data_IF_071800428609
#
_entry.id   IF_071800428609
#
_cell.length_a   1.000
_cell.length_b   1.000
_cell.length_c   1.000
_cell.angle_alpha   90.00
_cell.angle_beta   90.00
_cell.angle_gamma   90.00
#
_symmetry.space_group_name_H-M   'P 1'
#
loop_
_entity.id
_entity.type
_entity.pdbx_description
1 polymer ?
#
# COMPACT_ATOMS: atom_id res chain seq x y z
N UNK A 1 -3.45 13.07 14.16
CA UNK A 1 -4.02 12.64 15.44
C UNK A 1 -4.60 11.07 14.63
N UNK A 2 -4.10 9.83 15.52
CA UNK A 2 -4.17 8.55 15.37
C UNK A 2 -6.08 8.56 15.32
N UNK A 3 -6.28 7.84 14.20
CA UNK A 3 -7.91 7.60 13.63
C UNK A 3 -7.70 6.49 15.13
N UNK A 4 -9.16 6.30 15.81
CA UNK A 4 -9.17 5.03 16.58
C UNK A 4 -10.50 4.91 15.65
N UNK A 5 -10.25 3.17 14.93
CA UNK A 5 -11.26 2.77 14.78
C UNK A 5 -12.05 1.56 15.61
N UNK A 6 -13.62 1.32 15.51
CA UNK A 6 -14.12 0.23 16.59
C UNK A 6 -13.91 -1.07 15.77
N UNK A 7 -13.60 -1.93 16.52
CA UNK A 7 -13.95 -3.28 15.97
C UNK A 7 -14.67 -4.55 17.07
N UNK A 8 -15.33 -5.08 16.10
CA UNK A 8 -16.15 -5.79 16.83
C UNK A 8 -16.26 -7.41 16.70
N UNK A 9 -15.72 -8.21 17.39
CA UNK A 9 -15.16 -9.69 16.83
C UNK A 9 -16.48 -10.37 17.69
N UNK A 10 -16.73 -11.93 17.58
CA UNK A 10 -17.40 -12.75 17.81
C UNK A 10 -16.57 -13.51 18.41
N UNK A 11 -16.84 -14.41 19.82
CA UNK A 11 -15.97 -15.30 19.84
C UNK A 11 -16.84 -16.18 20.67
N UNK A 12 -16.34 -17.48 20.40
CA UNK A 12 -16.84 -18.96 21.16
C UNK A 12 -17.39 -18.68 22.84
N UNK A 13 -18.37 -19.08 23.23
CA UNK A 13 -18.76 -18.95 24.68
C UNK A 13 -17.76 -19.23 25.46
N UNK A 14 -16.92 -20.27 25.19
CA UNK A 14 -16.22 -21.26 26.04
C UNK A 14 -14.58 -19.87 26.20
N UNK A 15 -14.18 -19.35 25.18
CA UNK A 15 -13.41 -18.12 24.75
C UNK A 15 -13.84 -16.98 25.41
N UNK A 16 -14.62 -16.40 25.20
CA UNK A 16 -15.66 -15.40 25.84
C UNK A 16 -15.04 -15.62 27.29
N UNK A 17 -16.16 -16.37 28.16
CA UNK A 17 -15.93 -17.08 29.39
C UNK A 17 -14.16 -16.85 30.18
N UNK A 18 -13.31 -17.68 29.51
CA UNK A 18 -11.61 -17.56 29.18
C UNK A 18 -11.43 -16.28 29.58
N UNK A 19 -11.65 -15.38 28.67
CA UNK A 19 -10.97 -14.12 28.68
C UNK A 19 -11.94 -13.41 29.82
N UNK A 20 -12.90 -13.16 29.96
CA UNK A 20 -13.05 -12.24 31.12
C UNK A 20 -12.45 -13.03 32.61
N UNK A 21 -12.87 -14.10 32.84
CA UNK A 21 -12.04 -15.15 34.41
C UNK A 21 -10.84 -14.32 33.66
N UNK A 22 -9.70 -14.42 32.62
CA UNK A 22 -8.45 -13.63 33.44
C UNK A 22 -8.43 -12.01 32.93
N UNK A 23 -9.31 -11.81 32.47
CA UNK A 23 -9.28 -10.19 33.31
C UNK A 23 -9.95 -10.04 34.53
N UNK A 24 -10.56 -10.37 35.46
CA UNK A 24 -10.95 -10.29 36.54
C UNK A 24 -9.54 -10.93 37.30
N UNK A 25 -8.92 -11.81 36.76
CA UNK A 25 -7.75 -12.25 37.44
C UNK A 25 -6.42 -11.17 37.20
N UNK A 26 -6.59 -10.66 36.39
CA UNK A 26 -5.18 -10.20 35.95
C UNK A 26 -5.70 -8.54 36.28
N UNK A 27 -6.91 -8.05 36.74
CA UNK A 27 -7.60 -6.64 37.09
C UNK A 27 -7.25 -5.61 35.73
N UNK A 28 -7.55 -6.61 34.56
CA UNK A 28 -7.22 -5.66 33.11
C UNK A 28 -8.52 -5.61 32.99
N UNK A 29 -9.35 -4.73 31.59
CA UNK A 29 -10.46 -4.84 30.65
C UNK A 29 -9.86 -5.97 30.07
N UNK A 30 -11.18 -6.63 29.67
CA UNK A 30 -11.19 -7.73 28.63
C UNK A 30 -10.80 -7.15 27.15
N UNK A 31 -10.93 -5.84 26.87
CA UNK A 31 -10.97 -5.21 26.02
C UNK A 31 -9.14 -5.20 25.84
N UNK A 32 -8.40 -4.45 26.81
CA UNK A 32 -7.28 -4.34 26.96
C UNK A 32 -6.08 -5.66 26.58
N UNK A 33 -7.23 -6.70 27.07
CA UNK A 33 -6.21 -8.08 26.44
C UNK A 33 -6.20 -8.22 25.49
N UNK A 34 -7.96 -8.20 25.10
CA UNK A 34 -7.60 -8.41 23.29
C UNK A 34 -6.91 -7.20 22.73
N UNK A 35 -7.02 -6.41 23.00
CA UNK A 35 -5.86 -5.24 22.18
C UNK A 35 -4.05 -6.00 22.03
N UNK A 36 -3.82 -6.13 23.39
CA UNK A 36 -2.35 -6.29 24.20
C UNK A 36 -2.20 -8.15 23.10
N UNK A 37 -3.43 -8.42 22.79
CA UNK A 37 -3.27 -9.87 22.23
C UNK A 37 -3.08 -10.08 20.94
N UNK A 38 -3.82 -8.77 20.52
CA UNK A 38 -3.58 -8.38 18.69
C UNK A 38 -2.15 -8.05 18.66
N UNK A 39 -1.69 -7.31 19.31
CA UNK A 39 -0.32 -6.72 19.19
C UNK A 39 0.86 -7.44 19.21
N UNK A 40 0.61 -8.57 20.51
CA UNK A 40 1.56 -9.47 20.41
C UNK A 40 1.27 -10.51 19.19
N UNK A 41 0.29 -11.00 18.92
CA UNK A 41 0.28 -11.78 17.77
C UNK A 41 0.72 -11.12 16.22
N UNK A 42 0.62 -9.83 16.46
CA UNK A 42 0.94 -9.41 15.12
C UNK A 42 2.51 -8.87 14.96
N UNK A 43 3.20 -8.90 16.13
CA UNK A 43 4.74 -8.84 16.78
C UNK A 43 5.29 -10.04 15.99
N UNK A 44 4.53 -11.18 16.41
CA UNK A 44 4.85 -12.24 16.11
C UNK A 44 4.85 -12.97 14.80
N UNK A 45 3.93 -12.33 14.17
CA UNK A 45 3.70 -12.87 12.61
C UNK A 45 4.81 -11.49 11.86
N UNK A 46 4.95 -10.56 12.40
CA UNK A 46 6.26 -9.39 11.44
C UNK A 46 6.92 -10.37 11.59
N UNK A 47 7.73 -11.12 12.68
CA UNK A 47 9.01 -12.10 12.94
C UNK A 47 9.09 -13.24 11.76
N UNK A 48 7.81 -13.75 11.72
CA UNK A 48 8.08 -15.14 10.86
C UNK A 48 8.60 -14.67 9.47
N UNK A 49 9.46 -15.65 9.16
CA UNK A 49 10.33 -15.56 7.93
C UNK A 49 9.47 -15.99 6.52
N UNK A 50 8.08 -16.35 6.77
CA UNK A 50 7.13 -16.81 5.88
C UNK A 50 6.69 -15.38 5.13
N UNK A 51 6.47 -14.45 6.54
CA UNK A 51 5.73 -13.44 6.25
C UNK A 51 6.95 -12.32 5.54
N UNK A 52 7.87 -12.35 5.87
CA UNK A 52 9.09 -11.45 5.47
C UNK A 52 9.50 -12.11 3.81
N UNK A 53 9.26 -13.28 3.86
CA UNK A 53 9.39 -13.85 2.49
C UNK A 53 8.56 -13.36 0.99
N UNK A 54 7.06 -13.28 1.68
CA UNK A 54 5.72 -12.60 0.98
C UNK A 54 6.09 -11.25 1.02
N UNK A 55 6.83 -10.68 2.04
CA UNK A 55 6.82 -9.21 2.03
C UNK A 55 7.74 -8.77 0.78
N UNK A 56 8.87 -9.45 0.41
CA UNK A 56 9.80 -9.03 -0.40
C UNK A 56 9.60 -9.24 -1.56
N UNK A 57 8.57 -10.33 -1.94
CA UNK A 57 7.56 -10.66 -3.32
C UNK A 57 6.84 -9.43 -3.54
N UNK A 58 6.00 -8.87 -2.40
CA UNK A 58 4.89 -7.96 -2.35
C UNK A 58 5.65 -6.74 -2.95
N UNK A 59 6.44 -6.16 -2.30
CA UNK A 59 7.45 -5.59 -2.47
C UNK A 59 8.23 -5.24 -3.83
N UNK A 60 8.74 -6.38 -4.19
CA UNK A 60 9.62 -6.39 -5.68
C UNK A 60 8.13 -6.50 -6.68
N UNK A 61 7.18 -7.05 -6.60
CA UNK A 61 5.69 -6.52 -7.80
C UNK A 61 5.75 -5.23 -7.43
N UNK A 62 5.68 -4.60 -6.37
CA UNK A 62 4.78 -2.59 -6.22
C UNK A 62 6.12 -2.37 -7.09
N UNK A 63 7.63 -2.63 -7.03
CA UNK A 63 8.39 -1.68 -7.32
C UNK A 63 8.92 -1.87 -8.85
N UNK A 64 8.08 -2.96 -9.47
CA UNK A 64 7.85 -3.43 -11.16
C UNK A 64 6.68 -2.57 -11.67
N UNK A 65 5.88 -2.32 -10.72
CA UNK A 65 4.52 -1.54 -10.91
C UNK A 65 4.88 -0.45 -11.35
N UNK A 66 5.32 0.05 -9.92
CA UNK A 66 5.57 1.60 -9.95
C UNK A 66 6.80 2.49 -10.85
N UNK A 67 7.56 1.30 -11.27
CA UNK A 67 8.74 1.35 -12.62
C UNK A 67 7.93 2.06 -13.72
N UNK A 68 7.22 0.77 -13.98
CA UNK A 68 6.73 0.88 -15.07
C UNK A 68 5.82 2.29 -15.36
N UNK A 69 4.76 2.52 -14.58
CA UNK A 69 4.33 3.69 -14.28
C UNK A 69 4.84 4.58 -14.57
N UNK A 70 5.62 4.97 -13.52
CA UNK A 70 6.99 5.81 -13.74
C UNK A 70 7.52 5.98 -15.29
N UNK A 71 7.68 5.52 -15.96
CA UNK A 71 8.47 5.26 -17.18
C UNK A 71 7.25 5.53 -17.97
N UNK A 72 5.84 5.26 -18.20
CA UNK A 72 4.56 5.82 -18.90
C UNK A 72 4.39 6.99 -18.75
N UNK A 73 4.65 7.76 -17.39
CA UNK A 73 4.68 8.94 -16.88
C UNK A 73 5.62 9.90 -17.90
N UNK A 74 7.05 9.56 -17.80
CA UNK A 74 8.02 9.93 -18.27
C UNK A 74 8.11 10.18 -19.61
N UNK A 75 7.58 9.03 -20.32
CA UNK A 75 6.97 9.11 -21.84
C UNK A 75 6.45 10.21 -22.32
N UNK A 76 5.04 10.62 -21.56
CA UNK A 76 4.04 10.87 -21.98
C UNK A 76 4.09 12.74 -22.09
N UNK A 77 5.05 12.82 -20.62
CA UNK A 77 5.43 14.26 -20.31
C UNK A 77 6.61 14.50 -21.30
N UNK A 78 7.74 13.69 -21.54
CA UNK A 78 8.92 13.61 -22.76
C UNK A 78 7.76 14.14 -24.04
N UNK A 79 6.94 13.35 -24.28
CA UNK A 79 6.19 13.75 -25.64
C UNK A 79 5.89 15.30 -25.72
N UNK A 80 4.91 15.81 -24.52
CA UNK A 80 3.91 16.74 -24.59
C UNK A 80 5.39 17.89 -24.75
N UNK A 81 6.59 17.66 -24.49
CA UNK A 81 7.31 18.91 -24.87
C UNK A 81 7.93 19.00 -25.82
N UNK A 82 8.41 17.71 -26.71
CA UNK A 82 8.69 17.52 -28.08
C UNK A 82 7.78 18.53 -29.12
N UNK A 83 6.63 18.33 -28.87
CA UNK A 83 5.53 18.66 -29.55
C UNK A 83 5.53 20.18 -29.42
N UNK A 84 6.11 21.20 -28.66
CA UNK A 84 6.18 22.59 -28.33
C UNK A 84 6.66 23.62 -29.13
N UNK A 85 7.81 22.41 -29.80
CA UNK A 85 9.19 22.83 -30.15
C UNK A 85 9.44 22.85 -31.76
N UNK A 86 8.52 22.54 -32.51
CA UNK A 86 8.00 22.33 -34.01
C UNK A 86 8.35 23.61 -34.77
N UNK A 87 8.89 24.54 -35.08
CA UNK A 87 8.85 25.88 -35.98
C UNK A 87 8.60 25.04 -37.25
N UNK A 88 6.84 25.72 -37.38
CA UNK A 88 6.71 25.30 -38.76
C UNK A 88 6.90 26.77 -39.66
N UNK A 89 8.49 26.30 -40.36
CA UNK A 89 9.23 27.25 -41.38
C UNK A 89 9.26 26.03 -42.85
N UNK A 90 8.35 25.73 -43.36
CA UNK A 90 8.29 25.87 -44.95
C UNK A 90 7.86 26.61 -45.92
N UNK A 91 8.42 27.62 -46.09
CA UNK A 91 8.35 28.60 -47.22
C UNK A 91 7.66 28.12 -48.35
N UNK A 92 6.47 28.60 -48.58
CA UNK A 92 5.92 29.25 -49.80
C UNK A 92 6.98 28.98 -51.11
N UNK A 93 6.21 28.75 -52.23
CA UNK A 93 6.56 29.14 -53.61
C UNK A 93 7.36 28.43 -54.61
N UNK A 94 6.34 27.57 -55.26
CA UNK A 94 7.03 27.57 -56.80
C UNK A 94 6.62 28.62 -57.70
N UNK A 95 7.34 28.79 -58.81
CA UNK A 95 6.76 28.31 -60.23
C UNK A 95 8.32 28.44 -60.74
N UNK A 96 7.42 27.39 -62.01
CA UNK A 96 8.21 26.94 -63.23
C UNK A 96 8.87 27.88 -64.40
N UNK A 97 9.67 27.16 -65.39
CA UNK A 97 9.65 27.44 -66.90
C UNK A 97 10.46 26.08 -67.65
N UNK A 98 10.35 25.74 -67.82
CA UNK A 98 9.90 25.81 -69.51
C UNK A 98 11.60 26.01 -70.54
#
# INVERSE_FOLDING_TARGET
MSDIKTFAVRLDSELHARLTLLAKLSGRSATDIIRAGIETQLDTMSKAPEIAARAAELQDELTREATAQQAALAALVGDHAKQNTAPSSSRRTSPGSK
#
